data_IF_598388415796
#
_entry.id   IF_598388415796
#
_cell.length_a   1.000
_cell.length_b   1.000
_cell.length_c   1.000
_cell.angle_alpha   90.00
_cell.angle_beta   90.00
_cell.angle_gamma   90.00
#
_symmetry.space_group_name_H-M   'P 1'
#
loop_
_entity.id
_entity.type
_entity.pdbx_description
1 polymer ?
#
# COMPACT_ATOMS: atom_id res chain seq x y z
N UNK A 1 -1.52 -9.13 -5.55
CA UNK A 1 -0.20 -9.48 -5.50
C UNK A 1 -0.02 -10.52 -3.99
N UNK A 2 0.48 -11.74 -4.62
CA UNK A 2 0.13 -12.02 -3.58
C UNK A 2 1.70 -12.75 -3.11
N UNK A 3 1.94 -13.28 -2.16
CA UNK A 3 3.06 -13.57 -1.69
C UNK A 3 3.11 -14.50 -0.50
N UNK A 4 4.40 -15.46 -0.40
CA UNK A 4 4.15 -16.56 0.24
C UNK A 4 5.50 -16.75 0.68
N UNK A 5 5.60 -16.43 2.19
CA UNK A 5 6.48 -16.26 3.64
C UNK A 5 7.39 -17.45 3.92
N UNK A 6 8.43 -17.26 4.44
CA UNK A 6 9.47 -18.33 4.89
C UNK A 6 8.75 -19.38 6.03
N UNK A 7 7.86 -18.48 6.80
CA UNK A 7 7.21 -18.88 7.95
C UNK A 7 5.43 -19.39 7.70
N UNK A 8 5.36 -19.87 6.55
CA UNK A 8 4.37 -20.58 6.04
C UNK A 8 2.58 -19.49 5.56
N UNK A 9 3.54 -18.24 6.32
CA UNK A 9 2.06 -17.71 5.87
C UNK A 9 1.93 -16.88 4.47
N UNK A 10 0.61 -16.68 3.85
CA UNK A 10 0.43 -15.99 2.02
C UNK A 10 -0.09 -15.10 2.84
N UNK A 11 0.19 -13.97 2.05
CA UNK A 11 -0.52 -12.75 2.30
C UNK A 11 -1.22 -12.16 0.46
N UNK A 12 -2.45 -11.81 0.17
CA UNK A 12 -2.97 -11.15 -0.85
C UNK A 12 -3.41 -9.34 -0.27
N UNK A 13 -2.88 -8.92 -1.21
CA UNK A 13 -2.64 -7.21 -1.75
C UNK A 13 -3.35 -7.08 -2.81
N UNK A 14 -4.55 -6.73 -2.62
CA UNK A 14 -5.14 -5.90 -3.73
C UNK A 14 -4.18 -4.65 -4.26
N UNK A 15 -3.98 -4.45 -5.51
CA UNK A 15 -3.29 -3.19 -5.78
C UNK A 15 -3.42 -1.71 -5.57
N UNK A 16 -5.05 -1.70 -5.57
CA UNK A 16 -4.98 -0.24 -4.65
C UNK A 16 -5.02 -0.18 -3.20
N UNK A 17 -5.08 -1.06 -2.68
CA UNK A 17 -4.57 -1.07 -1.33
C UNK A 17 -2.98 -1.10 -1.23
N UNK A 18 -2.04 -1.50 -2.15
CA UNK A 18 -0.68 -1.27 -2.26
C UNK A 18 -0.83 0.34 -2.36
N UNK A 19 -1.32 1.11 -3.15
CA UNK A 19 -1.21 2.04 -3.71
C UNK A 19 -1.26 3.12 -2.77
N UNK A 20 -2.93 2.58 -1.79
CA UNK A 20 -2.86 3.39 -0.39
C UNK A 20 -2.20 3.44 0.32
N UNK A 21 -1.04 2.60 0.60
CA UNK A 21 -0.23 1.71 1.25
C UNK A 21 1.05 2.48 0.62
N UNK A 22 1.38 3.59 -0.27
CA UNK A 22 2.70 3.59 -0.72
C UNK A 22 3.13 4.32 0.21
N UNK A 23 4.74 3.71 0.60
CA UNK A 23 5.64 4.08 2.44
C UNK A 23 6.38 5.13 1.14
N UNK A 24 6.45 6.09 0.19
CA UNK A 24 6.87 7.15 -0.11
C UNK A 24 6.88 8.20 1.07
N UNK A 25 7.67 9.11 1.13
CA UNK A 25 7.36 10.34 1.76
C UNK A 25 6.12 11.35 1.89
N UNK A 26 6.28 11.25 0.94
CA UNK A 26 4.72 12.20 0.31
C UNK A 26 3.66 11.76 0.43
N UNK A 27 3.42 10.67 0.35
CA UNK A 27 2.05 9.80 0.56
C UNK A 27 1.95 9.29 1.90
N UNK A 28 3.13 9.25 2.91
CA UNK A 28 2.95 8.66 4.36
C UNK A 28 2.84 10.29 4.79
N UNK A 29 3.64 11.12 4.61
CA UNK A 29 2.81 12.89 5.50
C UNK A 29 1.45 12.97 4.84
N UNK A 30 1.20 12.51 3.62
CA UNK A 30 -0.54 12.85 3.35
C UNK A 30 -1.24 12.13 4.46
N UNK A 31 -1.21 10.75 4.50
CA UNK A 31 -1.57 9.51 4.77
C UNK A 31 -2.01 10.24 7.00
N UNK A 32 -0.42 10.47 6.72
CA UNK A 32 -0.89 10.79 9.16
C UNK A 32 -1.45 12.10 8.88
N UNK A 33 -1.35 13.13 8.09
CA UNK A 33 -2.43 14.38 8.31
C UNK A 33 -3.90 14.41 8.07
N UNK A 34 -4.56 13.27 7.21
CA UNK A 34 -5.79 12.60 7.10
C UNK A 34 -5.31 11.59 8.31
N UNK A 35 -4.79 11.23 9.15
CA UNK A 35 -5.06 10.04 10.21
C UNK A 35 -5.34 8.91 9.65
N UNK A 36 -5.07 8.12 8.33
CA UNK A 36 -5.49 7.22 7.51
C UNK A 36 -4.25 6.34 7.96
N UNK A 37 -4.98 5.02 7.79
CA UNK A 37 -4.02 3.57 8.19
C UNK A 37 -3.50 3.74 6.76
N UNK A 38 -2.30 2.58 6.72
CA UNK A 38 -1.71 2.19 5.10
C UNK A 38 -3.17 1.51 4.54
N UNK A 39 -3.25 1.33 3.34
CA UNK A 39 -4.21 0.81 2.75
C UNK A 39 -5.69 1.65 2.83
N UNK A 40 -5.86 1.88 3.72
CA UNK A 40 -7.34 3.17 3.71
C UNK A 40 -7.17 4.09 2.37
N UNK A 41 -8.15 4.15 1.86
CA UNK A 41 -8.52 5.18 0.83
C UNK A 41 -8.52 6.43 0.95
N UNK A 42 -8.05 7.38 0.26
CA UNK A 42 -7.75 9.11 0.19
C UNK A 42 -9.33 9.39 0.80
N UNK A 43 -9.99 10.36 1.65
CA UNK A 43 -11.10 10.94 1.93
C UNK A 43 -11.29 12.02 1.26
N UNK A 44 -11.73 11.17 -0.42
CA UNK A 44 -12.45 12.77 -0.98
C UNK A 44 -13.22 13.94 -0.28
N UNK A 45 -13.12 15.23 -0.77
CA UNK A 45 -13.39 16.16 -0.47
C UNK A 45 -15.05 16.21 -0.08
N UNK A 46 -15.85 16.23 0.63
CA UNK A 46 -16.95 15.77 0.65
C UNK A 46 -17.83 16.64 -0.66
N UNK A 47 -17.08 18.08 -0.62
CA UNK A 47 -17.68 19.38 -1.82
C UNK A 47 -17.70 18.98 -3.32
N UNK A 48 -16.59 18.08 -3.55
CA UNK A 48 -15.93 17.77 -4.92
C UNK A 48 -16.54 16.35 -5.67
N UNK A 49 -17.34 16.95 -6.51
CA UNK A 49 -18.24 15.63 -7.42
C UNK A 49 -16.65 14.58 -7.92
N UNK A 50 -16.86 13.59 -7.79
CA UNK A 50 -16.23 12.47 -8.14
C UNK A 50 -15.57 12.52 -9.34
N UNK A 51 -14.46 13.36 -9.61
CA UNK A 51 -13.73 13.11 -11.14
C UNK A 51 -13.43 11.71 -11.19
N UNK A 52 -13.88 11.28 -12.17
CA UNK A 52 -13.68 9.61 -12.59
C UNK A 52 -11.82 9.47 -12.90
N UNK A 53 -11.68 8.81 -11.67
CA UNK A 53 -9.91 8.56 -11.47
C UNK A 53 -9.62 7.05 -12.36
N UNK A 54 -8.89 6.60 -12.75
CA UNK A 54 -8.49 5.66 -13.21
C UNK A 54 -7.82 5.14 -12.18
N UNK A 55 -8.30 3.54 -11.61
CA UNK A 55 -7.78 2.66 -10.37
C UNK A 55 -6.17 2.38 -11.07
N UNK A 56 -6.16 2.71 -9.66
CA UNK A 56 -4.32 2.36 -9.73
C UNK A 56 -4.18 1.08 -10.23
N UNK A 57 -3.10 0.77 -10.99
CA UNK A 57 -2.20 -0.27 -11.31
C UNK A 57 -0.94 -0.21 -11.78
N UNK A 58 -0.18 -1.14 -11.00
CA UNK A 58 1.05 -1.12 -11.33
C UNK A 58 1.11 -1.27 -12.97
N UNK A 59 2.12 -0.47 -13.46
CA UNK A 59 2.70 -0.84 -14.65
C UNK A 59 3.86 -1.62 -15.34
N UNK A 60 4.78 -1.47 -13.73
CA UNK A 60 6.02 -1.96 -13.91
C UNK A 60 6.41 -2.42 -12.12
N UNK A 61 7.02 -3.89 -11.93
CA UNK A 61 7.62 -3.93 -10.85
C UNK A 61 9.00 -4.33 -10.46
N UNK A 62 10.00 -3.52 -9.74
CA UNK A 62 11.40 -4.17 -10.30
C UNK A 62 11.69 -4.32 -8.95
N UNK A 63 12.71 -4.87 -8.60
CA UNK A 63 13.49 -5.61 -7.27
C UNK A 63 14.36 -4.26 -6.88
N UNK A 64 14.04 -3.77 -5.63
CA UNK A 64 14.99 -2.96 -4.93
C UNK A 64 16.07 -3.56 -4.06
N UNK A 65 17.10 -3.79 -5.33
CA UNK A 65 18.48 -4.86 -4.43
C UNK A 65 16.73 -6.52 -3.86
N UNK A 66 17.72 -6.80 -2.78
CA UNK A 66 17.11 -7.99 -2.11
C UNK A 66 15.92 -8.40 -1.45
N UNK A 67 15.52 -7.13 -0.57
CA UNK A 67 14.77 -6.44 0.66
C UNK A 67 13.72 -5.96 0.23
N UNK A 68 13.44 -5.55 -1.06
CA UNK A 68 12.05 -5.00 -1.35
C UNK A 68 11.80 -4.42 -3.04
N UNK A 69 10.85 -4.57 -2.95
CA UNK A 69 10.18 -4.08 -4.65
C UNK A 69 9.73 -2.52 -4.82
N UNK A 70 10.22 -1.91 -5.73
CA UNK A 70 9.15 -0.73 -6.58
C UNK A 70 8.01 -1.32 -7.44
N UNK A 71 7.73 -0.10 -7.36
CA UNK A 71 6.42 -0.05 -8.33
C UNK A 71 6.24 1.17 -8.99
N UNK A 72 6.63 0.70 -10.54
CA UNK A 72 5.82 1.91 -11.43
C UNK A 72 4.10 2.24 -11.93
N UNK A 73 3.42 3.06 -11.26
CA UNK A 73 2.31 3.12 -11.12
C UNK A 73 1.75 4.09 -12.41
N UNK A 74 0.24 3.55 -12.89
CA UNK A 74 -0.23 4.27 -14.13
C UNK A 74 -0.56 5.56 -13.78
N UNK A 75 -1.16 6.05 -12.47
CA UNK A 75 -0.82 7.30 -11.68
C UNK A 75 0.27 8.22 -12.38
N UNK A 76 1.73 7.95 -12.63
CA UNK A 76 2.53 8.80 -12.52
C UNK A 76 3.75 7.93 -11.10
N UNK A 77 3.36 7.78 -10.29
CA UNK A 77 4.06 7.59 -9.19
C UNK A 77 4.91 6.83 -8.91
N UNK A 78 6.08 6.60 -8.79
CA UNK A 78 7.57 5.37 -8.76
C UNK A 78 8.42 5.63 -7.34
N UNK A 79 8.08 6.57 -6.34
CA UNK A 79 9.30 6.80 -5.23
C UNK A 79 8.63 5.71 -4.29
N UNK A 80 7.54 4.36 -4.33
CA UNK A 80 7.39 3.92 -3.00
C UNK A 80 8.24 3.02 -3.23
N UNK A 81 9.31 2.50 -2.14
CA UNK A 81 10.18 1.47 -1.88
C UNK A 81 9.53 0.31 -0.55
N UNK A 82 9.00 -0.69 -1.45
CA UNK A 82 8.08 -1.58 -0.56
C UNK A 82 8.75 -2.64 -0.41
N UNK A 83 9.69 -2.58 1.41
CA UNK A 83 10.10 -3.45 2.02
C UNK A 83 9.56 -5.14 2.09
N UNK A 84 10.05 -5.57 2.47
CA UNK A 84 9.72 -6.67 2.69
C UNK A 84 8.85 -7.09 4.02
N UNK A 85 9.48 -6.34 4.86
CA UNK A 85 9.27 -5.94 6.19
C UNK A 85 7.79 -4.73 6.49
N UNK A 86 8.25 -4.07 5.34
CA UNK A 86 6.63 -3.28 5.21
C UNK A 86 5.33 -4.10 4.71
N UNK A 87 5.73 -4.76 4.07
CA UNK A 87 4.69 -5.63 3.43
C UNK A 87 4.01 -6.18 4.44
N UNK A 88 4.76 -7.18 4.96
CA UNK A 88 4.71 -7.81 6.12
C UNK A 88 3.57 -7.05 6.90
N UNK A 89 4.09 -5.96 7.63
CA UNK A 89 4.00 -5.12 8.59
C UNK A 89 2.24 -4.77 8.31
N UNK A 90 1.67 -4.36 7.26
CA UNK A 90 0.74 -3.94 6.46
C UNK A 90 -0.41 -4.83 5.68
N UNK A 91 0.24 -6.26 6.15
CA UNK A 91 -0.88 -7.56 6.05
C UNK A 91 -2.05 -7.08 6.12
N UNK A 92 -3.06 -7.48 4.98
CA UNK A 92 -4.91 -7.13 4.81
C UNK A 92 -5.45 -8.05 5.26
N UNK A 93 -4.56 -9.45 6.08
CA UNK A 93 -5.62 -10.29 6.16
C UNK A 93 -6.33 -10.28 7.72
N UNK A 94 -7.15 -10.77 7.98
CA UNK A 94 -7.72 -11.33 9.21
C UNK A 94 -6.95 -11.59 10.20
N UNK A 95 -5.80 -12.34 10.27
CA UNK A 95 -5.28 -12.85 11.31
C UNK A 95 -4.04 -11.60 11.31
N UNK A 96 -3.54 -11.11 10.78
CA UNK A 96 -2.83 -9.65 11.00
C UNK A 96 -3.34 -8.40 11.48
N UNK A 97 -4.47 -8.62 10.83
CA UNK A 97 -5.20 -6.97 10.85
C UNK A 97 -6.28 -7.33 12.34
N UNK A 98 -5.92 -8.31 12.97
CA UNK A 98 -6.85 -8.48 14.27
C UNK A 98 -5.44 -8.55 15.20
N UNK A 99 -4.25 -7.92 14.87
CA UNK A 99 -2.72 -7.96 16.26
C UNK A 99 -2.77 -6.78 16.76
N UNK A 100 -3.38 -5.77 15.87
CA UNK A 100 -3.23 -4.71 16.27
C UNK A 100 -4.24 -3.34 16.94
N UNK A 101 -5.00 -4.44 17.61
CA UNK A 101 -6.28 -3.83 18.75
C UNK A 101 -5.84 -4.12 19.71
N UNK A 102 -4.53 -4.49 20.19
CA UNK A 102 -4.22 -4.61 21.52
C UNK A 102 -2.66 -4.04 22.27
N UNK A 103 -2.41 -3.21 21.58
CA UNK A 103 -0.85 -2.21 22.30
C UNK A 103 -1.17 -1.01 22.83
#
# INVERSE_FOLDING_TARGET
>A
MDIDWKDGHSSHYPFRYLRDACPCALCNEEREKQGRRPGEPERAAASVLPMFKEPARPQQVTPAGRYAITFQWNDGHQHGIYSWEYLRTICPCTSCQGQVEGA
#
